data_IF_111540795512
#
_entry.id   IF_111540795512
#
_cell.length_a   1.000
_cell.length_b   1.000
_cell.length_c   1.000
_cell.angle_alpha   90.00
_cell.angle_beta   90.00
_cell.angle_gamma   90.00
#
_symmetry.space_group_name_H-M   'P 1'
#
loop_
_entity.id
_entity.type
_entity.pdbx_description
1 polymer ?
#
# COMPACT_ATOMS: atom_id res chain seq x y z
N UNK A 1 5.50 43.91 -40.02
CA UNK A 1 4.42 43.55 -38.87
C UNK A 1 3.98 42.33 -39.31
N UNK A 2 4.61 41.19 -38.88
CA UNK A 2 4.58 39.69 -38.65
C UNK A 2 4.48 38.91 -37.67
N UNK A 3 6.08 38.50 -37.24
CA UNK A 3 6.01 37.61 -36.61
C UNK A 3 5.55 37.97 -35.12
N UNK A 4 5.87 38.54 -34.30
CA UNK A 4 5.45 39.53 -32.99
C UNK A 4 4.47 39.47 -32.74
N UNK A 5 2.98 39.45 -33.50
CA UNK A 5 1.60 39.36 -33.28
C UNK A 5 1.59 38.25 -33.37
N UNK A 6 1.97 37.39 -34.45
CA UNK A 6 1.86 35.71 -34.25
C UNK A 6 1.76 35.12 -32.99
N UNK A 7 3.46 35.54 -32.70
CA UNK A 7 3.77 34.57 -31.40
C UNK A 7 3.14 35.59 -29.99
N UNK A 8 2.64 36.76 -30.23
CA UNK A 8 2.18 36.94 -28.92
C UNK A 8 0.59 36.62 -28.96
N UNK A 9 -0.54 36.53 -29.66
CA UNK A 9 -1.67 35.96 -30.24
C UNK A 9 -1.43 34.51 -29.50
N UNK A 10 -0.65 33.64 -29.98
CA UNK A 10 -0.13 32.13 -29.58
C UNK A 10 0.07 32.15 -27.84
N UNK A 11 0.75 33.26 -27.35
CA UNK A 11 1.03 33.11 -25.73
C UNK A 11 -0.28 33.67 -24.86
N UNK A 12 -1.01 34.13 -25.99
CA UNK A 12 -1.92 34.91 -24.98
C UNK A 12 -3.29 34.03 -24.92
N UNK A 13 -2.94 32.84 -25.91
CA UNK A 13 -4.41 31.89 -26.43
C UNK A 13 -3.68 30.96 -24.86
N UNK A 14 -2.63 30.72 -24.23
CA UNK A 14 -2.49 30.16 -23.18
C UNK A 14 -2.65 30.62 -22.25
N UNK A 15 -3.12 31.55 -21.88
CA UNK A 15 -3.77 32.40 -20.78
C UNK A 15 -5.37 32.93 -20.71
N UNK A 16 -5.57 32.29 -21.43
CA UNK A 16 -7.05 32.88 -22.11
C UNK A 16 -8.14 31.85 -21.22
N UNK A 17 -9.39 32.40 -21.07
CA UNK A 17 -10.26 31.12 -20.27
C UNK A 17 -10.58 30.14 -21.40
N UNK A 18 -10.10 30.08 -22.59
CA UNK A 18 -10.54 28.79 -23.67
C UNK A 18 -9.76 27.51 -23.16
N UNK A 19 -9.09 27.72 -22.39
CA UNK A 19 -8.37 26.23 -21.53
C UNK A 19 -8.50 26.37 -19.89
N UNK A 20 -9.69 26.48 -19.22
CA UNK A 20 -9.99 26.63 -17.73
C UNK A 20 -10.51 25.29 -17.93
N UNK A 21 -10.42 24.92 -16.64
CA UNK A 21 -10.72 23.86 -15.84
C UNK A 21 -12.23 23.62 -16.14
N UNK A 22 -12.56 23.43 -16.50
CA UNK A 22 -14.50 23.21 -16.13
C UNK A 22 -15.06 21.41 -15.71
N UNK A 23 -14.23 20.71 -16.17
CA UNK A 23 -14.49 19.25 -15.43
C UNK A 23 -12.83 19.07 -14.90
N UNK A 24 -12.86 18.11 -13.88
CA UNK A 24 -11.60 16.94 -13.10
C UNK A 24 -12.45 16.11 -13.48
N UNK A 25 -11.66 15.11 -13.66
CA UNK A 25 -11.68 13.52 -13.82
C UNK A 25 -11.37 13.14 -13.28
N UNK A 26 -11.15 12.02 -12.58
CA UNK A 26 -10.65 11.03 -11.16
C UNK A 26 -10.66 9.79 -11.74
N UNK A 27 -9.31 9.22 -11.71
CA UNK A 27 -9.43 7.64 -12.09
C UNK A 27 -8.44 6.56 -11.62
N UNK A 28 -9.27 5.92 -10.91
CA UNK A 28 -8.56 4.60 -9.92
C UNK A 28 -8.47 5.27 -8.39
N UNK A 29 -9.87 6.21 -8.66
CA UNK A 29 -10.20 6.04 -6.77
C UNK A 29 -11.44 5.23 -6.69
N UNK A 30 -10.63 4.04 -5.66
CA UNK A 30 -11.66 3.50 -5.68
C UNK A 30 -12.39 3.58 -4.30
N UNK A 31 -12.16 3.78 -3.35
CA UNK A 31 -12.18 4.11 -2.09
C UNK A 31 -12.46 5.16 -1.13
N UNK A 32 -12.02 6.12 -2.61
CA UNK A 32 -12.45 7.56 -2.06
C UNK A 32 -13.54 7.76 -2.78
N UNK A 33 -14.03 8.85 -2.13
CA UNK A 33 -15.67 9.38 -3.04
C UNK A 33 -14.83 10.28 -4.09
N UNK A 34 -15.52 10.16 -4.97
CA UNK A 34 -15.11 11.55 -5.99
C UNK A 34 -15.65 12.86 -5.79
N UNK A 35 -16.90 12.58 -5.14
CA UNK A 35 -17.35 13.37 -4.38
C UNK A 35 -16.35 14.67 -3.55
N UNK A 36 -14.99 13.85 -2.67
CA UNK A 36 -14.47 14.74 -1.72
C UNK A 36 -13.29 14.68 -2.42
N UNK A 37 -13.08 14.38 -3.12
CA UNK A 37 -11.68 14.56 -4.16
C UNK A 37 -12.19 16.04 -5.43
N UNK A 38 -13.53 15.89 -5.60
CA UNK A 38 -13.70 17.41 -6.30
C UNK A 38 -13.96 18.58 -5.44
N UNK A 39 -14.55 18.06 -4.15
CA UNK A 39 -14.72 19.58 -3.16
C UNK A 39 -12.90 19.65 -2.87
N UNK A 40 -11.97 18.77 -3.04
CA UNK A 40 -10.73 19.39 -2.33
C UNK A 40 -9.63 20.28 -3.53
N UNK A 41 -10.72 19.93 -5.04
CA UNK A 41 -10.15 20.43 -6.11
C UNK A 41 -10.63 21.37 -6.46
N UNK A 42 -11.89 21.98 -5.92
CA UNK A 42 -12.82 22.87 -6.16
C UNK A 42 -11.92 24.52 -6.50
N UNK A 43 -10.74 24.71 -6.20
CA UNK A 43 -10.19 26.02 -6.27
C UNK A 43 -9.80 25.97 -7.47
N UNK A 44 -9.73 24.53 -8.33
CA UNK A 44 -8.73 24.70 -9.46
C UNK A 44 -9.40 24.81 -10.78
N UNK A 45 -11.22 25.00 -10.51
CA UNK A 45 -12.11 25.60 -11.68
C UNK A 45 -11.98 26.86 -12.16
N UNK A 46 -12.23 27.04 -13.19
CA UNK A 46 -12.42 28.24 -13.65
C UNK A 46 -10.90 28.77 -13.97
N UNK A 47 -9.96 28.23 -13.59
CA UNK A 47 -8.19 28.35 -13.90
C UNK A 47 -7.99 28.13 -15.09
N UNK A 48 -6.82 28.66 -15.81
CA UNK A 48 -6.36 28.12 -17.00
C UNK A 48 -5.51 26.50 -16.32
N UNK A 49 -5.74 25.93 -17.19
CA UNK A 49 -5.06 24.53 -16.62
C UNK A 49 -3.49 24.29 -16.95
N UNK A 50 -2.87 25.53 -18.00
CA UNK A 50 -1.19 25.73 -17.67
C UNK A 50 -0.55 26.57 -16.33
N UNK A 51 -1.80 26.68 -15.42
CA UNK A 51 -0.91 27.79 -14.56
C UNK A 51 -0.90 26.72 -13.49
N UNK A 52 -2.20 25.48 -13.03
CA UNK A 52 -1.42 24.15 -12.42
C UNK A 52 -0.98 23.77 -12.23
N UNK A 53 -0.43 23.88 -11.08
CA UNK A 53 1.21 22.49 -11.09
C UNK A 53 1.07 21.41 -9.83
N UNK A 54 1.51 20.50 -10.17
CA UNK A 54 1.40 19.38 -9.37
C UNK A 54 1.39 19.32 -7.92
N UNK A 55 2.48 20.62 -7.67
CA UNK A 55 2.77 20.87 -6.38
C UNK A 55 1.35 20.79 -5.59
N UNK A 56 1.18 22.07 -6.35
CA UNK A 56 -0.43 22.64 -6.03
C UNK A 56 -1.53 21.80 -5.49
N UNK A 57 -1.47 20.62 -6.62
CA UNK A 57 -2.64 19.65 -6.26
C UNK A 57 -1.85 18.70 -5.67
N UNK A 58 -0.85 18.35 -5.06
CA UNK A 58 -0.37 17.70 -3.93
C UNK A 58 -0.99 18.47 -2.36
N UNK A 59 -0.82 19.74 -2.60
CA UNK A 59 -1.38 20.30 -1.08
C UNK A 59 -3.02 20.21 -1.50
N UNK A 60 -3.73 20.27 -1.97
CA UNK A 60 -4.98 20.24 -1.66
C UNK A 60 -5.16 18.58 -1.71
N UNK A 61 -4.82 17.81 -2.02
CA UNK A 61 -4.74 16.44 -1.65
C UNK A 61 -4.29 15.50 -0.56
N UNK A 62 -3.60 16.97 0.09
CA UNK A 62 -2.93 16.16 1.68
C UNK A 62 -3.63 15.63 2.43
N UNK A 63 -4.62 16.23 2.85
CA UNK A 63 -5.51 15.50 3.79
C UNK A 63 -6.02 13.57 3.14
N UNK A 64 -5.94 13.21 2.03
CA UNK A 64 -6.40 12.07 1.86
C UNK A 64 -5.01 11.29 1.85
N UNK A 65 -4.96 10.11 3.42
CA UNK A 65 -4.17 9.49 3.58
C UNK A 65 -3.85 8.29 2.92
N UNK A 66 -5.20 8.33 1.94
CA UNK A 66 -5.18 7.00 1.45
C UNK A 66 -5.01 7.31 -0.03
N UNK A 67 -4.12 8.59 -0.83
CA UNK A 67 -3.62 8.72 -1.53
C UNK A 67 -1.63 8.32 -1.65
N UNK A 68 -1.70 7.37 -2.30
CA UNK A 68 0.16 6.75 -2.80
C UNK A 68 0.33 7.83 -3.42
N UNK A 69 -0.18 7.80 -4.45
CA UNK A 69 0.51 8.64 -5.47
C UNK A 69 -0.75 9.19 -6.80
N UNK A 70 -0.13 10.30 -7.23
CA UNK A 70 -1.55 10.97 -8.42
C UNK A 70 -0.11 11.31 -9.37
N UNK A 71 -1.33 11.50 -10.63
CA UNK A 71 -0.55 12.43 -11.99
C UNK A 71 -1.85 12.81 -12.62
N UNK A 72 -1.27 14.45 -12.93
CA UNK A 72 -2.45 15.14 -13.29
C UNK A 72 -2.27 15.21 -14.84
N UNK A 73 -2.57 15.31 -15.81
CA UNK A 73 -2.54 15.52 -17.27
C UNK A 73 -4.13 16.63 -17.93
N UNK A 74 -3.59 17.80 -18.45
CA UNK A 74 -4.28 18.71 -19.08
C UNK A 74 -4.98 17.57 -20.29
N UNK A 75 -6.20 17.59 -20.21
CA UNK A 75 -7.06 17.41 -21.50
C UNK A 75 -7.79 17.87 -22.43
N UNK A 76 -6.78 18.98 -22.93
CA UNK A 76 -7.98 20.42 -23.80
C UNK A 76 -9.10 19.93 -24.52
N UNK A 77 -10.61 20.95 -24.60
CA UNK A 77 -10.13 21.98 -23.69
C UNK A 77 -10.12 22.43 -22.45
N UNK A 78 -10.95 21.86 -21.96
CA UNK A 78 -11.73 22.01 -20.43
C UNK A 78 -11.58 20.74 -19.50
N UNK A 79 -10.74 19.98 -19.47
CA UNK A 79 -10.66 19.20 -18.48
C UNK A 79 -9.28 18.69 -18.28
N UNK A 80 -9.19 18.55 -16.17
CA UNK A 80 -8.28 18.02 -16.15
C UNK A 80 -8.62 17.07 -15.82
N UNK A 81 -7.81 16.00 -15.86
CA UNK A 81 -8.08 14.48 -15.39
C UNK A 81 -6.41 14.24 -14.52
N UNK A 82 -7.05 14.05 -13.28
CA UNK A 82 -6.22 13.41 -12.49
C UNK A 82 -6.20 12.04 -12.35
N UNK A 83 -5.55 10.63 -12.27
CA UNK A 83 -5.07 9.61 -11.76
C UNK A 83 -4.58 9.28 -10.57
N UNK A 84 -5.38 8.54 -9.83
CA UNK A 84 -5.30 8.52 -8.42
C UNK A 84 -4.96 6.85 -8.25
N UNK A 85 -3.47 6.85 -7.36
CA UNK A 85 -3.18 5.29 -6.98
C UNK A 85 -3.18 5.33 -5.70
N UNK A 86 -4.36 4.51 -4.92
CA UNK A 86 -4.49 4.19 -3.80
C UNK A 86 -3.49 3.10 -2.84
N UNK A 87 -3.31 3.69 -1.28
CA UNK A 87 -2.38 2.45 -1.16
C UNK A 87 -3.46 1.51 -0.76
N UNK A 88 -2.04 0.46 -0.77
CA UNK A 88 -2.76 -1.42 -0.65
C UNK A 88 -2.17 -1.50 1.35
N UNK A 89 -3.25 -2.10 2.05
CA UNK A 89 -3.15 -2.15 3.09
C UNK A 89 -2.37 -3.54 2.67
N UNK A 90 -1.19 -3.87 3.50
CA UNK A 90 -0.25 -5.22 3.66
C UNK A 90 -0.84 -6.24 5.08
N UNK A 91 -1.09 -5.05 6.41
CA UNK A 91 -1.06 -5.60 7.56
C UNK A 91 -1.36 -4.56 8.58
N UNK A 92 -1.99 -5.42 9.57
CA UNK A 92 -2.15 -4.45 11.26
C UNK A 92 -1.43 -4.19 12.06
N UNK A 93 -1.28 -3.15 12.53
CA UNK A 93 -1.16 -2.57 13.89
C UNK A 93 -2.36 -1.97 14.73
N UNK A 94 -1.95 -2.75 16.07
CA UNK A 94 -2.19 -2.17 17.21
C UNK A 94 -2.20 -0.83 17.79
N UNK A 95 -2.85 0.04 17.71
CA UNK A 95 -2.21 1.24 18.65
C UNK A 95 -3.32 1.98 19.79
N UNK A 96 -2.65 2.42 20.72
CA UNK A 96 -3.79 2.75 21.66
C UNK A 96 -5.27 1.92 22.11
N UNK A 97 -5.06 0.53 21.87
CA UNK A 97 -6.41 -0.73 21.32
C UNK A 97 -6.91 -0.41 20.35
N UNK A 98 -7.03 0.01 19.12
CA UNK A 98 -7.60 0.26 18.37
C UNK A 98 -6.78 -0.44 17.23
N UNK A 99 -7.26 -0.86 16.31
CA UNK A 99 -6.32 -1.77 14.58
C UNK A 99 -6.61 -0.94 14.01
N UNK A 100 -5.17 -1.16 13.12
CA UNK A 100 -4.91 0.32 11.83
C UNK A 100 -4.41 -0.35 10.80
N UNK A 101 -4.97 -0.12 9.58
CA UNK A 101 -3.89 -0.57 8.71
C UNK A 101 -3.05 0.21 7.85
N UNK A 102 -2.07 -0.31 7.87
CA UNK A 102 -0.86 0.15 7.10
C UNK A 102 -0.41 -0.31 5.96
N UNK A 103 0.26 0.27 4.78
CA UNK A 103 0.81 0.04 3.88
C UNK A 103 2.55 -0.62 4.07
N UNK A 104 2.93 -0.80 2.56
CA UNK A 104 3.91 -1.22 2.62
C UNK A 104 5.00 -0.55 3.10
N UNK A 105 4.92 0.72 2.88
CA UNK A 105 5.76 2.21 3.00
C UNK A 105 5.85 2.18 4.69
N UNK A 106 5.12 2.00 5.80
CA UNK A 106 4.67 2.06 7.24
C UNK A 106 3.53 3.27 7.09
N UNK A 107 3.18 3.45 6.11
CA UNK A 107 1.99 4.85 6.69
C UNK A 107 0.97 4.57 6.80
N UNK A 108 0.26 5.12 8.03
CA UNK A 108 -1.12 4.58 8.45
C UNK A 108 -2.23 4.89 7.15
N UNK A 109 -3.19 3.90 7.07
CA UNK A 109 -4.39 3.87 5.74
C UNK A 109 -5.15 5.08 7.08
N UNK A 110 -5.77 4.00 7.63
CA UNK A 110 -7.25 3.90 8.28
C UNK A 110 -7.50 3.33 9.54
N UNK A 111 -8.81 3.61 10.30
CA UNK A 111 -8.72 2.39 11.61
C UNK A 111 -9.74 1.20 11.04
N UNK A 112 -9.45 -0.03 11.29
CA UNK A 112 -10.46 -1.11 10.58
C UNK A 112 -11.05 -2.05 11.28
N UNK A 113 -12.10 -2.11 11.66
CA UNK A 113 -12.80 -3.35 12.31
C UNK A 113 -12.80 -4.53 11.63
N UNK A 114 -12.03 -4.54 10.93
CA UNK A 114 -11.76 -5.97 9.66
C UNK A 114 -11.02 -6.08 10.18
N UNK A 115 -10.81 -7.54 10.69
CA UNK A 115 -9.17 -8.12 10.98
C UNK A 115 -8.72 -9.17 9.95
N UNK A 116 -10.01 -10.23 9.75
CA UNK A 116 -9.64 -11.56 9.01
C UNK A 116 -9.08 -11.07 7.86
N UNK A 117 -8.86 -9.87 7.29
CA UNK A 117 -8.32 -9.93 5.86
C UNK A 117 -6.62 -9.65 5.75
N UNK A 118 -6.20 -8.90 6.76
CA UNK A 118 -4.86 -8.63 7.30
C UNK A 118 -4.28 -9.28 8.22
N UNK A 119 -2.84 -9.97 8.20
CA UNK A 119 -2.52 -10.54 9.49
C UNK A 119 -1.87 -8.83 10.61
N UNK A 120 -2.00 -9.40 11.81
CA UNK A 120 -1.31 -8.43 12.63
C UNK A 120 0.13 -8.51 12.73
N UNK A 121 1.01 -7.35 12.90
CA UNK A 121 2.40 -7.51 13.10
C UNK A 121 2.27 -6.67 15.04
N UNK A 122 3.21 -7.81 15.14
CA UNK A 122 3.19 -7.34 16.77
C UNK A 122 4.52 -6.62 16.69
N UNK A 123 4.40 -4.76 16.64
CA UNK A 123 5.45 -4.04 16.73
C UNK A 123 5.39 -2.88 17.71
N UNK A 124 5.82 -2.38 18.25
CA UNK A 124 6.20 -1.05 18.84
C UNK A 124 7.01 -0.46 18.42
N UNK A 125 6.65 0.88 18.16
CA UNK A 125 7.54 2.17 17.34
C UNK A 125 6.98 2.72 16.26
N UNK A 126 7.90 3.71 15.48
CA UNK A 126 7.44 3.94 14.01
C UNK A 126 7.61 3.11 13.00
N UNK A 127 6.63 3.14 12.23
CA UNK A 127 6.76 1.82 11.11
C UNK A 127 7.86 2.24 9.86
N UNK A 128 8.10 3.64 9.86
CA UNK A 128 8.61 4.19 8.45
C UNK A 128 10.10 4.18 8.80
N UNK A 129 10.58 3.95 9.81
CA UNK A 129 12.30 3.81 9.33
C UNK A 129 12.78 2.58 10.49
N UNK A 130 11.59 1.74 10.25
CA UNK A 130 11.87 0.54 11.38
C UNK A 130 12.34 -0.87 10.38
N UNK A 131 13.33 -1.64 10.94
CA UNK A 131 14.32 -2.54 10.53
C UNK A 131 13.13 -4.06 10.07
N UNK A 132 12.42 -3.84 11.46
CA UNK A 132 11.58 -4.78 11.49
C UNK A 132 10.57 -5.08 11.11
N UNK A 133 9.76 -3.30 10.47
CA UNK A 133 8.93 -3.42 9.79
C UNK A 133 8.79 -3.69 8.56
N UNK A 134 10.02 -3.42 7.81
CA UNK A 134 10.57 -3.13 6.60
C UNK A 134 10.86 -5.33 6.72
N UNK A 135 11.13 -5.65 7.10
CA UNK A 135 11.11 -7.24 7.36
C UNK A 135 9.93 -7.84 7.50
N UNK A 136 9.08 -7.66 8.29
CA UNK A 136 7.65 -7.80 7.68
C UNK A 136 7.41 -8.36 6.63
N UNK A 137 7.46 -6.86 6.30
CA UNK A 137 6.87 -6.72 4.84
C UNK A 137 7.61 -7.56 3.21
N UNK A 138 8.53 -7.40 3.61
CA UNK A 138 9.41 -8.62 3.03
C UNK A 138 9.26 -10.28 2.88
N UNK A 139 8.76 -10.40 4.15
CA UNK A 139 8.66 -11.84 4.53
C UNK A 139 6.99 -12.02 4.09
N UNK A 140 6.35 -11.06 4.24
CA UNK A 140 4.40 -11.11 3.73
C UNK A 140 4.42 -10.74 2.60
N UNK A 141 5.78 -10.19 1.65
CA UNK A 141 5.62 -9.83 -0.07
C UNK A 141 6.07 -11.51 -0.41
N UNK A 142 6.64 -12.83 -0.05
CA UNK A 142 7.20 -13.61 -0.24
C UNK A 142 7.00 -15.06 -0.24
N UNK A 143 5.37 -14.73 0.45
CA UNK A 143 4.15 -15.32 0.46
C UNK A 143 3.68 -15.42 -0.91
N UNK A 144 3.18 -16.65 -0.88
CA UNK A 144 1.75 -15.87 -2.26
C UNK A 144 0.57 -16.16 -1.28
N UNK A 145 -0.17 -15.42 -2.75
CA UNK A 145 -1.40 -14.80 -1.93
C UNK A 145 -2.63 -16.06 -1.05
N UNK A 146 -2.27 -17.28 -0.62
CA UNK A 146 -3.03 -18.04 -0.38
C UNK A 146 -2.64 -18.27 0.66
N UNK A 147 -1.02 -18.09 0.76
CA UNK A 147 -0.53 -18.53 2.32
C UNK A 147 -0.24 -17.14 3.05
N UNK A 148 -0.63 -16.11 2.43
CA UNK A 148 -0.94 -15.17 3.11
C UNK A 148 -2.13 -14.70 4.15
N UNK A 149 -2.79 -15.18 3.11
CA UNK A 149 -4.61 -15.21 3.12
C UNK A 149 -4.43 -15.70 4.47
N UNK A 150 -3.99 -16.67 5.38
CA UNK A 150 -4.31 -17.71 6.11
C UNK A 150 -3.13 -16.82 7.21
N UNK A 151 -2.34 -15.97 6.81
CA UNK A 151 -1.30 -15.48 8.10
C UNK A 151 -2.15 -14.71 9.30
N UNK A 152 -2.44 -15.45 10.32
CA UNK A 152 -3.09 -14.26 11.60
C UNK A 152 -2.25 -13.59 11.81
N UNK A 153 -0.56 -13.93 12.07
CA UNK A 153 0.19 -12.80 12.79
C UNK A 153 1.68 -13.20 12.29
N UNK A 154 2.36 -11.83 12.09
CA UNK A 154 4.06 -12.06 12.03
C UNK A 154 4.93 -11.33 13.24
N UNK A 155 6.08 -11.67 14.10
CA UNK A 155 6.44 -11.17 14.77
C UNK A 155 8.02 -11.09 14.23
N UNK A 156 8.89 -10.05 14.43
CA UNK A 156 9.85 -9.86 14.16
C UNK A 156 11.15 -9.40 15.35
N UNK A 157 11.47 -10.30 15.28
CA UNK A 157 12.52 -9.87 16.68
C UNK A 157 13.40 -8.56 16.60
N UNK A 158 14.40 -8.36 17.78
CA UNK A 158 14.90 -7.41 17.51
C UNK A 158 16.64 -7.46 16.57
N UNK A 159 16.51 -9.13 16.30
CA UNK A 159 17.88 -10.07 15.64
C UNK A 159 17.05 -10.05 14.31
N UNK A 160 16.13 -9.93 14.14
CA UNK A 160 15.19 -9.78 12.49
C UNK A 160 14.93 -11.08 12.18
N UNK A 161 14.71 -12.14 13.14
CA UNK A 161 14.12 -13.07 13.08
C UNK A 161 12.78 -13.34 13.17
N UNK A 162 11.96 -13.72 12.13
CA UNK A 162 10.40 -13.82 12.05
C UNK A 162 9.85 -14.89 12.03
N UNK A 163 8.75 -15.09 13.03
CA UNK A 163 7.65 -16.03 13.66
C UNK A 163 6.66 -15.88 13.18
N UNK A 164 5.62 -16.56 12.15
CA UNK A 164 4.31 -16.32 11.09
C UNK A 164 3.95 -16.85 12.44
N UNK A 165 2.39 -16.78 12.59
CA UNK A 165 0.99 -18.04 13.14
C UNK A 165 0.02 -17.74 12.37
N UNK A 166 -0.45 -18.72 11.63
CA UNK A 166 -1.36 -19.20 10.65
C UNK A 166 -2.51 -19.30 11.23
N UNK A 167 -3.81 -18.81 10.67
CA UNK A 167 -5.42 -18.69 11.28
C UNK A 167 -5.60 -19.86 11.56
N UNK A 168 -5.48 -21.08 10.89
CA UNK A 168 -6.21 -22.51 11.28
C UNK A 168 -5.21 -23.20 12.16
N UNK A 169 -5.41 -23.67 13.09
CA UNK A 169 -4.72 -24.72 14.19
C UNK A 169 -3.70 -23.62 14.75
N UNK A 170 -3.66 -22.53 14.75
CA UNK A 170 -2.85 -22.04 15.66
C UNK A 170 -1.20 -22.53 15.39
N UNK A 171 -1.29 -22.84 14.20
CA UNK A 171 0.04 -23.08 14.05
C UNK A 171 1.61 -22.36 13.31
N UNK A 172 2.65 -22.56 13.73
CA UNK A 172 3.77 -21.47 13.68
C UNK A 172 4.62 -21.55 13.33
N UNK A 173 5.32 -20.89 12.01
CA UNK A 173 6.16 -21.07 11.19
C UNK A 173 7.56 -20.07 11.89
N UNK A 174 8.17 -20.73 12.11
CA UNK A 174 9.38 -20.38 12.37
C UNK A 174 10.24 -20.05 11.09
N UNK A 175 10.04 -18.84 10.33
CA UNK A 175 10.83 -18.46 9.23
C UNK A 175 12.32 -17.53 8.94
N UNK A 176 12.68 -17.08 10.07
CA UNK A 176 14.27 -17.03 10.30
C UNK A 176 14.25 -15.32 9.55
N UNK A 177 15.30 -15.42 8.82
CA UNK A 177 15.78 -13.97 8.37
C UNK A 177 14.61 -14.11 6.92
N UNK A 178 14.68 -12.62 6.50
CA UNK A 178 13.73 -12.28 5.24
C UNK A 178 14.30 -12.81 4.11
N UNK A 179 15.54 -13.57 4.16
CA UNK A 179 16.39 -13.74 3.68
C UNK A 179 15.59 -15.34 2.55
N UNK A 180 16.00 -15.79 0.98
CA UNK A 180 15.66 -16.71 0.55
C UNK A 180 13.85 -16.64 0.30
N UNK A 181 13.80 -15.73 0.80
CA UNK A 181 12.17 -15.68 1.07
C UNK A 181 10.79 -16.60 -0.13
N UNK A 182 11.23 -16.47 -1.05
CA UNK A 182 10.69 -17.77 -2.05
C UNK A 182 10.82 -18.66 -1.82
N UNK A 183 12.29 -19.44 -2.05
CA UNK A 183 12.57 -20.78 -1.45
C UNK A 183 11.60 -21.20 -0.09
N UNK A 184 11.90 -20.43 0.71
CA UNK A 184 10.35 -21.12 2.11
C UNK A 184 9.58 -20.99 1.73
N UNK A 185 9.01 -19.81 0.85
CA UNK A 185 7.38 -20.24 0.74
C UNK A 185 7.22 -21.17 0.13
N UNK A 186 8.16 -21.64 -0.96
CA UNK A 186 8.21 -22.78 -1.76
C UNK A 186 7.79 -24.41 -0.87
N UNK A 187 8.89 -24.35 0.08
CA UNK A 187 9.16 -25.31 1.05
C UNK A 187 7.85 -25.32 1.89
N UNK A 188 7.47 -24.14 2.77
CA UNK A 188 6.29 -24.10 3.60
C UNK A 188 5.06 -24.56 2.61
N UNK A 189 4.59 -23.90 1.21
CA UNK A 189 3.41 -24.24 0.71
C UNK A 189 3.58 -26.05 0.38
N UNK A 190 4.32 -26.73 0.34
CA UNK A 190 4.75 -28.01 0.18
C UNK A 190 4.45 -28.80 1.13
N UNK A 191 5.15 -28.33 2.57
CA UNK A 191 4.76 -29.03 3.72
C UNK A 191 3.07 -29.01 4.00
N UNK A 192 2.19 -28.11 3.86
CA UNK A 192 1.51 -27.45 4.17
C UNK A 192 0.17 -28.85 3.02
N UNK A 193 0.44 -28.90 2.05
CA UNK A 193 0.12 -29.77 0.85
C UNK A 193 0.07 -30.48 1.16
N UNK A 194 0.82 -31.67 1.97
CA UNK A 194 1.32 -32.65 2.57
C UNK A 194 -0.07 -32.90 3.68
N UNK A 195 -0.34 -32.14 4.22
CA UNK A 195 -1.62 -31.94 5.10
C UNK A 195 -0.97 -32.19 7.03
N UNK A 196 -0.18 -31.56 7.09
CA UNK A 196 1.03 -31.22 8.39
C UNK A 196 -0.26 -30.20 9.37
N UNK A 197 -1.32 -30.56 9.29
CA UNK A 197 -2.48 -30.09 9.64
C UNK A 197 -2.62 -29.81 10.76
N UNK A 198 -1.88 -30.83 11.78
CA UNK A 198 -1.94 -31.48 13.23
C UNK A 198 -0.14 -30.78 13.63
N UNK A 199 0.47 -30.27 12.88
CA UNK A 199 1.64 -29.95 13.62
C UNK A 199 1.34 -28.88 14.51
N UNK A 200 2.11 -28.49 15.77
CA UNK A 200 2.60 -27.61 16.34
C UNK A 200 3.37 -26.06 15.56
N UNK A 201 4.39 -26.63 15.26
CA UNK A 201 5.42 -25.83 14.70
C UNK A 201 5.88 -26.51 13.23
N UNK A 202 6.18 -25.55 12.46
CA UNK A 202 7.04 -25.87 11.01
C UNK A 202 8.18 -24.71 11.26
N UNK A 203 9.19 -24.98 11.13
CA UNK A 203 10.41 -24.44 10.75
C UNK A 203 10.79 -24.35 9.37
N UNK A 204 10.94 -23.19 8.72
CA UNK A 204 11.57 -23.17 7.50
C UNK A 204 12.87 -21.84 7.05
N UNK A 205 13.42 -21.97 8.69
CA UNK A 205 14.72 -20.81 8.79
C UNK A 205 15.26 -21.50 7.26
N UNK A 206 16.02 -23.05 7.50
CA UNK A 206 17.02 -23.40 6.83
C UNK A 206 15.99 -24.16 5.48
N UNK A 207 15.53 -23.67 4.63
CA UNK A 207 14.96 -24.21 3.55
C UNK A 207 15.19 -26.01 3.03
N UNK A 208 16.54 -26.03 3.27
CA UNK A 208 16.72 -27.53 2.16
C UNK A 208 17.19 -28.19 3.89
N UNK A 209 16.82 -28.03 4.87
CA UNK A 209 16.30 -29.11 6.02
C UNK A 209 15.51 -28.29 7.31
N UNK A 210 14.11 -28.44 6.73
CA UNK A 210 12.95 -27.73 7.36
C UNK A 210 12.49 -28.77 8.49
N UNK A 211 11.70 -28.26 9.31
CA UNK A 211 11.66 -29.30 10.39
C UNK A 211 10.22 -28.97 10.60
N UNK A 212 9.45 -29.75 11.20
CA UNK A 212 7.89 -30.02 11.49
C UNK A 212 7.78 -30.84 12.68
N UNK A 213 6.78 -29.91 13.76
CA UNK A 213 6.97 -30.71 15.16
C UNK A 213 5.59 -30.72 15.65
N UNK A 214 5.24 -32.18 16.01
CA UNK A 214 3.64 -32.55 16.30
C UNK A 214 3.67 -32.25 18.18
N UNK A 215 2.05 -32.42 18.34
CA UNK A 215 2.13 -32.51 20.04
C UNK A 215 2.41 -34.09 20.13
N UNK A 216 3.58 -34.43 20.76
CA UNK A 216 3.74 -35.09 21.62
C UNK A 216 4.56 -36.32 20.85
N UNK A 217 5.54 -35.59 20.31
CA UNK A 217 6.57 -35.76 19.61
C UNK A 217 7.90 -35.58 20.36
#
# INVERSE_FOLDING_TARGET
MGPVSLTAVVLASFFTPMLAVEKIEFVGNERIAAADLELALSALYERPMTTISDDEIAKLLSGFSLIETFTSQAQPPHTLRVNIRERQPILILVRSGQNYLYDAAGVQIAASEETSKYPFLVFDGNPIESPRFSTAVKVLFSLPLETYSHVFSIEVSESLTTKLVLREGNLTVFWGSAEEGLLKSEVLESLLATGVKDALTIDVSSPNSPVVQYPNS
#
